data_IF_372157100404
#
_entry.id   IF_372157100404
#
_cell.length_a   1.000
_cell.length_b   1.000
_cell.length_c   1.000
_cell.angle_alpha   90.00
_cell.angle_beta   90.00
_cell.angle_gamma   90.00
#
_symmetry.space_group_name_H-M   'P 1'
#
loop_
_entity.id
_entity.type
_entity.pdbx_description
1 polymer ?
#
# COMPACT_ATOMS: atom_id res chain seq x y z
N UNK A 1 22.05 32.34 -17.07
CA UNK A 1 22.04 30.73 -16.50
C UNK A 1 20.90 30.36 -16.23
N UNK A 2 20.27 29.46 -17.02
CA UNK A 2 19.12 28.65 -16.60
C UNK A 2 19.28 27.62 -16.46
N UNK A 3 19.10 27.98 -14.47
CA UNK A 3 18.79 26.62 -13.49
C UNK A 3 17.24 25.76 -14.01
N UNK A 4 18.15 24.48 -14.78
CA UNK A 4 17.22 23.70 -15.17
C UNK A 4 16.89 22.50 -14.06
N UNK A 5 16.04 22.64 -13.17
CA UNK A 5 14.79 22.26 -12.46
C UNK A 5 15.61 20.48 -13.05
N UNK A 6 16.20 19.60 -12.43
CA UNK A 6 15.57 18.27 -12.81
C UNK A 6 14.31 17.52 -12.60
N UNK A 7 13.46 17.34 -13.58
CA UNK A 7 11.87 16.79 -13.57
C UNK A 7 12.59 15.72 -12.80
N UNK A 8 12.06 15.35 -11.49
CA UNK A 8 12.64 13.95 -10.88
C UNK A 8 11.68 12.68 -11.33
N UNK A 9 11.11 12.49 -12.58
CA UNK A 9 10.48 11.86 -13.55
C UNK A 9 9.63 11.06 -12.72
N UNK A 10 9.01 11.00 -11.19
CA UNK A 10 8.34 10.72 -10.43
C UNK A 10 6.81 10.94 -11.43
N UNK A 11 6.14 9.97 -11.56
CA UNK A 11 4.83 9.88 -12.30
C UNK A 11 3.84 10.24 -11.64
N UNK A 12 3.12 11.00 -11.95
CA UNK A 12 1.43 11.92 -11.36
C UNK A 12 0.61 10.43 -10.87
N UNK A 13 0.78 9.38 -11.96
CA UNK A 13 -0.24 8.85 -12.40
C UNK A 13 -0.04 7.45 -12.86
N UNK A 14 -0.27 5.76 -11.87
CA UNK A 14 0.54 4.90 -11.94
C UNK A 14 0.60 4.87 -13.52
N UNK A 15 1.48 3.80 -14.13
CA UNK A 15 1.83 3.29 -14.93
C UNK A 15 0.47 1.88 -15.58
N UNK A 16 -0.08 2.59 -16.53
CA UNK A 16 -1.35 1.73 -17.29
C UNK A 16 -2.83 2.04 -16.36
N UNK A 17 -2.85 2.73 -15.55
CA UNK A 17 -3.94 3.83 -14.81
C UNK A 17 -4.17 5.10 -15.90
N UNK A 18 -5.70 5.14 -15.81
CA UNK A 18 -6.18 6.77 -16.78
C UNK A 18 -6.21 7.54 -15.19
N UNK A 19 -6.27 9.15 -15.27
CA UNK A 19 -6.40 9.66 -14.58
C UNK A 19 -8.02 9.43 -14.05
N UNK A 20 -9.30 8.75 -14.58
CA UNK A 20 -10.29 8.46 -13.91
C UNK A 20 -10.06 7.84 -12.84
N UNK A 21 -9.28 6.65 -13.38
CA UNK A 21 -9.68 5.11 -12.62
C UNK A 21 -8.52 5.35 -11.41
N UNK A 22 -7.50 6.52 -11.49
CA UNK A 22 -6.60 6.62 -10.24
C UNK A 22 -7.67 7.57 -9.44
N UNK A 23 -8.41 8.61 -9.94
CA UNK A 23 -9.15 9.43 -9.01
C UNK A 23 -10.18 8.37 -8.34
N UNK A 24 -11.00 7.53 -9.14
CA UNK A 24 -12.54 6.69 -8.96
C UNK A 24 -11.31 5.75 -7.66
N UNK A 25 -10.37 5.07 -7.88
CA UNK A 25 -9.66 3.94 -6.92
C UNK A 25 -9.31 5.25 -5.74
N UNK A 26 -8.52 6.46 -5.45
CA UNK A 26 -8.51 7.37 -4.50
C UNK A 26 -9.73 7.86 -3.81
N UNK A 27 -10.86 7.91 -4.20
CA UNK A 27 -11.76 7.75 -3.51
C UNK A 27 -12.16 6.57 -2.63
N UNK A 28 -12.45 6.03 -3.30
CA UNK A 28 -12.73 4.73 -2.73
C UNK A 28 -11.41 3.97 -1.25
N UNK A 29 -10.07 4.25 -1.83
CA UNK A 29 -9.83 4.59 -0.66
C UNK A 29 -9.52 5.34 0.49
N UNK A 30 -9.59 6.50 0.49
CA UNK A 30 -10.21 7.61 1.29
C UNK A 30 -11.48 7.39 1.76
N UNK A 31 -12.10 6.87 1.68
CA UNK A 31 -13.57 6.79 2.09
C UNK A 31 -13.52 5.31 3.08
N UNK A 32 -12.47 3.95 2.82
CA UNK A 32 -12.92 2.87 3.31
C UNK A 32 -11.47 2.41 3.90
N UNK A 33 -10.73 2.79 3.58
CA UNK A 33 -9.11 2.99 4.46
C UNK A 33 -8.75 4.37 5.30
N UNK A 34 -8.93 5.73 4.76
CA UNK A 34 -8.26 6.39 5.71
C UNK A 34 -8.26 6.38 7.04
N UNK A 35 -9.76 5.95 7.32
CA UNK A 35 -9.14 5.70 9.26
C UNK A 35 -8.08 4.97 9.44
N UNK A 36 -7.19 4.49 8.75
CA UNK A 36 -6.16 3.66 9.07
C UNK A 36 -5.15 4.74 8.95
N UNK A 37 -5.22 5.48 8.48
CA UNK A 37 -3.83 7.02 8.04
C UNK A 37 -4.30 7.47 6.69
N UNK A 38 -3.92 8.70 6.60
CA UNK A 38 -4.05 9.37 5.56
C UNK A 38 -2.59 9.44 4.47
N UNK A 39 -1.18 8.93 4.87
CA UNK A 39 -0.28 8.53 3.76
C UNK A 39 -0.32 7.26 3.15
N UNK A 40 -1.70 7.61 2.01
CA UNK A 40 -1.94 6.32 1.42
C UNK A 40 -1.35 6.54 -0.87
N UNK A 41 -0.37 5.80 -0.73
CA UNK A 41 0.37 5.52 -1.44
C UNK A 41 0.68 4.52 -2.56
N UNK A 42 0.65 4.75 -4.02
CA UNK A 42 1.13 3.55 -4.89
C UNK A 42 2.76 3.11 -4.97
N UNK A 43 3.23 2.10 -4.84
CA UNK A 43 4.20 1.52 -5.37
C UNK A 43 4.70 0.89 -6.08
N UNK A 44 6.16 0.50 -5.96
CA UNK A 44 6.44 -0.87 -6.74
C UNK A 44 6.54 -0.68 -8.50
N UNK A 45 6.43 -1.31 -9.26
CA UNK A 45 6.64 -1.56 -10.48
C UNK A 45 5.65 -0.29 -11.41
N UNK A 46 4.45 -0.41 -11.20
CA UNK A 46 3.79 0.62 -11.82
C UNK A 46 3.55 1.92 -11.27
N UNK A 47 4.11 2.27 -9.87
CA UNK A 47 5.19 3.79 -9.58
C UNK A 47 5.96 4.08 -10.05
N UNK A 48 7.18 2.82 -10.62
CA UNK A 48 8.26 3.14 -11.14
C UNK A 48 8.17 3.40 -12.80
N UNK A 49 7.14 3.00 -13.11
CA UNK A 49 7.24 2.90 -14.85
C UNK A 49 7.91 1.90 -15.59
N UNK A 50 7.99 1.06 -15.28
CA UNK A 50 8.40 -0.11 -15.36
C UNK A 50 7.85 -1.94 -15.27
N UNK A 51 6.54 -1.42 -15.30
CA UNK A 51 5.67 -2.71 -15.29
C UNK A 51 5.55 -3.25 -16.48
N UNK A 52 5.35 -4.65 -16.68
CA UNK A 52 4.56 -5.15 -17.68
C UNK A 52 2.90 -5.29 -17.64
N UNK A 53 2.32 -5.84 -18.67
CA UNK A 53 1.04 -6.18 -18.81
C UNK A 53 0.51 -7.10 -17.77
N UNK A 54 1.29 -7.80 -17.26
CA UNK A 54 1.25 -8.52 -16.20
C UNK A 54 1.13 -8.50 -15.09
N UNK A 55 2.06 -7.12 -14.51
CA UNK A 55 2.24 -6.60 -13.03
C UNK A 55 0.96 -6.26 -12.43
N UNK A 56 0.68 -6.71 -11.14
CA UNK A 56 -0.28 -5.96 -10.43
C UNK A 56 0.24 -4.02 -10.00
N UNK A 57 -0.63 -3.81 -9.30
CA UNK A 57 -0.72 -2.20 -8.48
C UNK A 57 -0.57 -2.90 -6.69
N UNK A 58 0.38 -2.14 -6.41
CA UNK A 58 1.06 -1.73 -5.37
C UNK A 58 0.37 -0.67 -4.27
N UNK A 59 -1.12 -1.54 -3.15
CA UNK A 59 -1.27 0.26 -2.49
C UNK A 59 -0.72 -0.28 -1.04
N UNK A 60 0.04 1.24 -0.86
CA UNK A 60 0.33 0.78 0.99
C UNK A 60 -0.25 1.94 1.50
N UNK A 61 -0.69 1.58 2.86
CA UNK A 61 -1.08 3.14 3.47
C UNK A 61 -0.19 2.75 4.71
N UNK A 62 1.12 3.93 4.66
CA UNK A 62 1.68 4.33 5.43
C UNK A 62 1.52 4.79 7.20
N UNK A 63 2.29 4.10 7.85
CA UNK A 63 1.71 4.52 9.26
C UNK A 63 3.04 4.55 10.12
N UNK A 64 3.07 5.53 11.28
CA UNK A 64 4.28 5.62 12.17
C UNK A 64 4.45 4.18 12.81
N UNK A 65 5.80 3.77 13.41
CA UNK A 65 6.00 2.87 14.21
C UNK A 65 4.96 2.55 15.19
N UNK A 66 4.74 3.81 16.12
CA UNK A 66 3.89 3.47 16.80
C UNK A 66 2.44 3.35 16.71
N UNK A 67 1.54 3.38 15.83
CA UNK A 67 0.70 2.87 15.10
C UNK A 67 0.68 1.24 14.29
N UNK A 68 1.77 1.40 13.79
CA UNK A 68 1.83 -0.13 13.05
C UNK A 68 2.01 -1.15 14.50
N UNK A 69 2.55 -1.00 15.67
CA UNK A 69 2.47 -1.99 16.73
C UNK A 69 1.62 -1.80 17.41
N UNK A 70 0.62 -0.81 17.29
CA UNK A 70 -0.77 -1.13 18.29
C UNK A 70 -1.81 -2.00 16.97
N UNK A 71 -1.66 -1.93 15.68
CA UNK A 71 -1.92 -2.50 14.51
C UNK A 71 -2.02 -4.25 14.65
N UNK A 72 -0.47 -4.54 15.35
CA UNK A 72 0.15 -5.88 15.02
C UNK A 72 -0.80 -6.16 16.05
N UNK A 73 -0.84 -5.76 17.54
CA UNK A 73 -1.41 -5.78 18.81
C UNK A 73 -2.87 -6.23 18.82
N UNK A 74 -3.33 -5.07 18.14
CA UNK A 74 -5.18 -5.41 18.03
C UNK A 74 -5.33 -6.06 16.77
N UNK A 75 -5.20 -6.87 16.05
CA UNK A 75 -4.89 -7.11 14.84
C UNK A 75 -4.49 -9.21 15.35
N UNK A 76 -3.21 -9.49 15.56
CA UNK A 76 -3.12 -10.65 15.99
C UNK A 76 -2.85 -10.86 17.49
N UNK A 77 -3.05 -10.17 18.64
CA UNK A 77 -3.29 -10.34 19.80
C UNK A 77 -1.88 -11.25 20.68
N UNK A 78 -2.05 -12.38 21.35
CA UNK A 78 -1.85 -13.11 21.46
C UNK A 78 -1.44 -14.86 21.45
N UNK A 79 -1.35 -14.82 19.75
CA UNK A 79 -1.41 -16.29 19.23
C UNK A 79 -0.37 -17.00 20.10
N UNK A 80 -1.25 -18.42 19.72
CA UNK A 80 -0.12 -19.18 20.40
C UNK A 80 1.07 -19.35 19.80
N UNK A 81 2.32 -20.04 19.83
CA UNK A 81 3.24 -20.04 19.96
C UNK A 81 3.42 -21.12 18.93
N UNK A 82 3.87 -21.14 17.44
CA UNK A 82 3.84 -22.08 16.62
C UNK A 82 3.03 -22.06 15.77
N UNK A 83 1.62 -21.37 15.92
CA UNK A 83 0.46 -21.21 15.31
C UNK A 83 0.76 -20.85 13.70
N UNK A 84 -0.16 -20.79 12.95
CA UNK A 84 -0.33 -20.09 11.63
C UNK A 84 -0.34 -19.04 11.60
N UNK A 85 -1.43 -18.61 12.90
CA UNK A 85 -1.52 -16.89 13.31
C UNK A 85 -0.09 -16.49 13.68
N UNK A 86 0.63 -16.96 14.43
CA UNK A 86 2.02 -16.28 15.02
C UNK A 86 2.69 -16.55 14.34
N UNK A 87 3.30 -17.21 13.23
CA UNK A 87 4.20 -17.13 12.15
C UNK A 87 3.77 -15.82 11.05
N UNK A 88 2.51 -15.76 11.03
CA UNK A 88 1.92 -14.72 10.09
C UNK A 88 2.39 -13.37 11.13
N UNK A 89 1.91 -13.03 12.09
CA UNK A 89 2.18 -11.96 13.63
C UNK A 89 3.94 -11.70 13.11
N UNK A 90 5.02 -12.41 13.48
CA UNK A 90 5.73 -12.94 13.50
C UNK A 90 6.80 -12.06 11.86
N UNK A 91 6.39 -12.79 10.52
CA UNK A 91 6.57 -11.86 9.60
C UNK A 91 5.73 -10.33 9.03
N UNK A 92 5.11 -10.09 9.76
CA UNK A 92 4.30 -8.42 9.29
C UNK A 92 5.18 -7.65 10.34
N UNK A 93 5.71 -8.48 11.78
CA UNK A 93 6.90 -7.63 12.75
C UNK A 93 8.19 -7.17 11.82
N UNK A 94 8.51 -8.59 11.05
CA UNK A 94 9.92 -9.02 11.00
C UNK A 94 10.03 -7.96 9.31
N UNK A 95 8.64 -8.20 8.46
CA UNK A 95 8.98 -7.12 7.58
C UNK A 95 8.60 -5.72 7.38
N UNK A 96 7.94 -5.14 9.07
CA UNK A 96 6.68 -4.22 8.81
C UNK A 96 5.87 -3.61 7.61
N UNK A 97 5.62 -5.23 7.31
CA UNK A 97 3.50 -4.86 6.38
C UNK A 97 2.97 -5.63 7.24
N UNK A 98 1.56 -5.14 6.92
CA UNK A 98 0.51 -5.99 7.49
C UNK A 98 -0.28 -6.24 6.30
N UNK A 99 -0.56 -7.67 5.98
CA UNK A 99 -1.59 -7.75 4.47
C UNK A 99 -2.90 -7.40 4.54
N UNK A 100 -3.81 -6.78 3.13
CA UNK A 100 -5.17 -6.58 3.19
C UNK A 100 -5.20 -7.33 4.24
N UNK A 101 -5.94 -8.83 4.35
CA UNK A 101 -6.12 -9.88 5.01
C UNK A 101 -6.39 -10.07 6.75
N UNK A 102 -5.44 -9.54 7.17
CA UNK A 102 -5.39 -8.76 8.55
C UNK A 102 -5.26 -7.83 9.07
N UNK A 103 -5.29 -7.28 8.10
CA UNK A 103 -4.94 -5.17 8.16
C UNK A 103 -7.17 -4.96 8.35
N UNK A 104 -7.75 -6.29 7.89
CA UNK A 104 -9.56 -5.89 7.48
C UNK A 104 -9.38 -5.50 6.11
N UNK A 105 -8.77 -4.92 5.56
CA UNK A 105 -9.12 -4.55 4.27
C UNK A 105 -9.58 -5.17 2.94
N UNK A 106 -9.73 -6.71 2.87
CA UNK A 106 -9.90 -7.99 2.09
C UNK A 106 -11.24 -7.36 0.86
N UNK A 107 -12.07 -6.55 1.80
CA UNK A 107 -12.77 -5.90 1.08
C UNK A 107 -12.99 -5.10 0.37
N UNK A 108 -11.94 -3.73 0.53
CA UNK A 108 -11.34 -2.94 0.05
C UNK A 108 -10.33 -3.51 -1.50
N UNK A 109 -9.80 -4.54 -1.12
CA UNK A 109 -8.37 -4.89 -1.80
C UNK A 109 -9.59 -5.48 -3.00
N UNK A 110 -10.80 -6.37 -2.78
CA UNK A 110 -11.40 -7.13 -3.71
C UNK A 110 -11.71 -5.43 -5.09
N UNK A 111 -12.74 -4.59 -4.04
CA UNK A 111 -13.08 -3.84 -5.04
C UNK A 111 -12.33 -2.93 -5.54
N UNK A 112 -11.10 -2.51 -5.42
CA UNK A 112 -10.28 -2.40 -6.39
C UNK A 112 -9.28 -2.93 -7.43
N UNK A 113 -9.53 -4.35 -7.32
CA UNK A 113 -9.18 -5.13 -8.28
C UNK A 113 -10.31 -5.41 -9.33
N UNK A 114 -11.79 -5.32 -8.47
CA UNK A 114 -12.90 -5.14 -9.75
C UNK A 114 -13.15 -3.35 -10.32
N UNK A 115 -12.69 -2.21 -9.74
CA UNK A 115 -12.35 -1.31 -10.58
C UNK A 115 -11.63 -0.80 -11.77
N UNK A 116 -10.63 -1.43 -11.48
CA UNK A 116 -9.36 -1.32 -12.02
C UNK A 116 -9.04 -2.66 -13.17
N UNK A 117 -9.86 -3.76 -13.18
CA UNK A 117 -9.49 -5.11 -14.19
C UNK A 117 -8.24 -5.60 -13.88
N UNK A 118 -7.67 -5.16 -13.03
CA UNK A 118 -6.39 -6.08 -12.75
C UNK A 118 -6.16 -6.74 -11.19
N UNK A 119 -4.78 -7.18 -11.14
CA UNK A 119 -4.79 -7.47 -9.52
C UNK A 119 -4.23 -6.38 -9.06
N UNK A 120 -4.48 -6.37 -7.74
CA UNK A 120 -4.03 -5.39 -6.67
C UNK A 120 -4.18 -5.37 -5.62
N UNK A 121 -2.71 -5.34 -5.06
CA UNK A 121 -2.49 -5.78 -3.40
C UNK A 121 -2.57 -4.55 -2.38
N UNK A 122 -2.87 -4.71 -1.26
CA UNK A 122 -3.55 -3.66 -0.09
C UNK A 122 -2.46 -4.25 0.63
N UNK A 123 -2.03 -2.73 1.49
CA UNK A 123 -1.13 -3.53 2.81
C UNK A 123 -0.77 -2.20 3.72
N UNK A 124 -0.71 -2.28 4.66
CA UNK A 124 -0.41 -1.10 6.05
C UNK A 124 1.30 -1.51 6.11
N UNK A 125 2.31 -0.38 5.76
CA UNK A 125 3.53 -0.40 6.05
C UNK A 125 4.40 0.65 6.94
N UNK A 126 5.00 -0.05 7.65
CA UNK A 126 5.64 1.03 8.73
C UNK A 126 6.44 2.00 7.74
N UNK A 127 6.67 3.14 8.06
CA UNK A 127 7.67 4.29 8.17
C UNK A 127 8.76 4.08 8.49
N UNK A 128 9.57 4.25 7.30
CA UNK A 128 11.46 3.70 7.15
C UNK A 128 11.57 2.29 7.71
N UNK A 129 10.72 1.14 7.10
CA UNK A 129 10.70 -0.02 6.90
C UNK A 129 10.80 -0.69 5.53
N UNK A 130 11.46 -1.76 5.89
CA UNK A 130 11.15 -2.28 4.52
C UNK A 130 11.07 -2.13 3.41
N UNK A 131 9.28 -2.38 3.37
CA UNK A 131 8.56 -1.58 2.28
C UNK A 131 8.42 -0.55 2.13
N UNK A 132 8.95 0.23 3.05
CA UNK A 132 8.90 1.98 2.87
C UNK A 132 10.26 2.25 1.68
N UNK A 133 10.29 1.71 0.68
CA UNK A 133 11.07 2.15 -0.44
C UNK A 133 10.44 2.20 -1.41
N UNK A 134 10.25 3.70 -1.57
CA UNK A 134 10.00 4.41 -3.24
C UNK A 134 10.37 4.43 -4.62
N UNK A 135 10.66 4.64 -5.50
CA UNK A 135 9.32 5.68 -5.80
C UNK A 135 7.73 5.44 -5.47
N UNK A 136 7.05 6.60 -4.98
CA UNK A 136 5.89 6.51 -4.89
C UNK A 136 4.60 7.92 -5.69
N UNK A 137 3.45 6.57 -5.94
CA UNK A 137 2.49 8.25 -6.42
C UNK A 137 1.42 8.25 -5.27
N UNK A 138 1.22 9.61 -4.72
CA UNK A 138 0.56 9.48 -3.19
C UNK A 138 -0.74 9.56 -3.99
N UNK A 139 -1.82 8.75 -3.31
CA UNK A 139 -3.18 9.06 -3.67
C UNK A 139 -3.24 10.11 -3.34
N UNK A 140 -4.20 11.16 -4.56
CA UNK A 140 -5.08 12.34 -3.90
C UNK A 140 -5.92 12.44 -3.04
#
# INVERSE_FOLDING_TARGET
MITTEKDTGLMKIPQGLTKAQFDDVATLLRSEAGHIGDDILVHGSRAKGNASAKSDIDFAIRVPHEKFDAMIKSRFGSPNPDSAKFRTMQHAVSTGKIQAGEAGLRAVRRELQKRLGMKADLSVIRTGGHFDQGPYIPIP
#
